data_IF_852800093235
#
_entry.id   IF_852800093235
#
_cell.length_a   1.000
_cell.length_b   1.000
_cell.length_c   1.000
_cell.angle_alpha   90.00
_cell.angle_beta   90.00
_cell.angle_gamma   90.00
#
_symmetry.space_group_name_H-M   'P 1'
#
loop_
_entity.id
_entity.type
_entity.pdbx_description
1 polymer ?
#
# COMPACT_ATOMS: atom_id res chain seq x y z
N UNK A 1 55.78 -0.81 60.50
CA UNK A 1 56.42 -0.45 59.55
C UNK A 1 56.67 -0.94 58.41
N UNK A 2 56.31 -0.97 56.94
CA UNK A 2 54.57 -0.65 56.84
C UNK A 2 54.57 -2.08 55.52
N UNK A 3 53.13 -2.47 56.07
CA UNK A 3 52.38 -3.17 55.07
C UNK A 3 51.97 -2.23 53.84
N UNK A 4 52.46 -2.33 52.59
CA UNK A 4 51.38 -1.34 51.41
C UNK A 4 50.93 -2.83 50.50
N UNK A 5 49.66 -3.10 50.48
CA UNK A 5 48.54 -3.46 49.92
C UNK A 5 48.46 -2.57 48.67
N UNK A 6 48.52 -2.86 47.94
CA UNK A 6 48.06 -2.37 46.85
C UNK A 6 47.30 -3.10 45.55
N UNK A 7 45.82 -2.52 45.87
CA UNK A 7 44.45 -3.30 45.48
C UNK A 7 43.89 -2.64 43.77
N UNK A 8 44.16 -3.40 43.36
CA UNK A 8 43.92 -3.50 41.94
C UNK A 8 41.86 -2.91 41.84
N UNK A 9 41.98 -1.63 41.38
CA UNK A 9 40.77 -0.80 41.02
C UNK A 9 40.12 -1.03 39.50
N UNK A 10 39.67 -1.73 39.15
CA UNK A 10 39.07 -2.32 37.77
C UNK A 10 38.12 -0.53 37.26
N UNK A 11 38.64 -0.14 36.44
CA UNK A 11 37.92 0.97 35.28
C UNK A 11 36.69 0.89 34.77
N UNK A 12 35.77 1.72 34.66
CA UNK A 12 34.76 1.46 33.98
C UNK A 12 34.01 1.41 32.66
N UNK A 13 33.82 0.18 32.07
CA UNK A 13 33.63 0.04 30.85
C UNK A 13 32.62 0.96 29.97
N UNK A 14 33.11 1.73 29.36
CA UNK A 14 32.06 2.83 28.85
C UNK A 14 31.17 2.28 27.64
N UNK A 15 29.91 2.44 27.47
CA UNK A 15 29.13 1.41 26.20
C UNK A 15 29.30 2.31 25.25
N UNK A 16 30.19 1.55 23.97
CA UNK A 16 29.95 2.38 22.74
C UNK A 16 28.54 2.59 22.29
N UNK A 17 28.51 3.75 22.05
CA UNK A 17 27.32 3.91 20.77
C UNK A 17 27.95 3.91 19.44
N UNK A 18 26.91 2.83 18.55
CA UNK A 18 27.37 2.69 17.15
C UNK A 18 27.11 4.16 16.81
N UNK A 19 27.66 4.05 15.46
CA UNK A 19 27.15 5.46 14.73
C UNK A 19 26.17 5.31 14.09
N UNK A 20 24.76 6.15 13.82
CA UNK A 20 23.59 6.54 13.31
C UNK A 20 23.99 6.85 12.11
N UNK A 21 23.69 5.94 10.75
CA UNK A 21 23.59 6.46 9.70
C UNK A 21 22.69 7.54 9.23
N UNK A 22 23.30 8.30 8.37
CA UNK A 22 22.72 10.03 7.92
C UNK A 22 21.35 9.59 7.27
N UNK A 23 20.32 10.27 8.06
CA UNK A 23 19.21 9.56 7.17
C UNK A 23 19.36 10.65 6.16
N UNK A 24 18.35 9.52 5.10
CA UNK A 24 18.14 10.58 3.34
C UNK A 24 17.63 11.54 3.32
N UNK A 25 18.22 12.81 2.73
CA UNK A 25 17.61 14.07 2.84
C UNK A 25 16.04 14.19 2.27
N UNK A 26 15.82 14.58 3.77
CA UNK A 26 14.18 14.67 3.49
C UNK A 26 13.32 15.69 2.61
N UNK A 27 12.89 15.33 1.47
CA UNK A 27 12.23 16.84 0.92
C UNK A 27 11.22 17.35 0.94
N UNK A 28 11.00 18.86 1.03
CA UNK A 28 10.59 19.77 2.13
C UNK A 28 9.25 19.46 1.43
N UNK A 29 8.56 19.05 2.60
CA UNK A 29 6.67 18.78 2.50
C UNK A 29 5.82 20.18 1.94
N UNK A 30 4.89 20.34 1.21
CA UNK A 30 4.47 21.16 0.83
C UNK A 30 3.41 21.67 1.77
N UNK A 31 3.44 22.95 2.24
CA UNK A 31 2.82 23.83 3.35
C UNK A 31 1.73 22.88 2.76
N UNK A 32 0.88 22.27 4.10
CA UNK A 32 -0.64 21.81 3.96
C UNK A 32 -1.68 23.29 5.00
N UNK A 33 -2.09 23.50 3.71
CA UNK A 33 -2.92 24.41 3.93
C UNK A 33 -4.44 23.80 3.36
N UNK A 34 -5.54 23.24 4.27
CA UNK A 34 -6.53 22.92 3.70
C UNK A 34 -7.24 21.79 4.88
N UNK A 35 -7.61 22.29 5.90
CA UNK A 35 -8.46 21.87 6.90
C UNK A 35 -9.62 20.68 5.74
N UNK A 36 -9.77 19.65 5.57
CA UNK A 36 -10.13 18.33 5.46
C UNK A 36 -11.02 17.78 6.34
N UNK A 37 -12.88 18.06 5.72
CA UNK A 37 -13.65 17.45 7.30
C UNK A 37 -12.91 15.99 7.23
N UNK A 38 -12.58 15.73 8.41
CA UNK A 38 -11.96 14.66 8.62
C UNK A 38 -13.32 13.52 8.74
N UNK A 39 -13.57 12.97 7.72
CA UNK A 39 -14.53 11.85 8.45
C UNK A 39 -14.27 10.60 9.43
N UNK A 40 -15.32 11.15 10.51
CA UNK A 40 -14.84 10.19 11.64
C UNK A 40 -14.93 8.54 10.72
N UNK A 41 -13.75 8.35 10.75
CA UNK A 41 -13.40 6.57 10.21
C UNK A 41 -14.06 6.20 11.59
N UNK A 42 -14.59 4.25 10.95
CA UNK A 42 -15.39 3.47 12.01
C UNK A 42 -13.92 2.59 12.87
N UNK A 43 -12.63 3.03 12.18
CA UNK A 43 -11.10 2.17 12.63
C UNK A 43 -10.46 3.31 12.95
N UNK A 44 -9.02 2.84 13.41
CA UNK A 44 -8.45 3.35 13.53
C UNK A 44 -7.31 3.77 12.29
N UNK A 45 -7.00 5.03 11.89
CA UNK A 45 -6.68 5.20 11.33
C UNK A 45 -5.47 6.77 11.00
N UNK A 46 -3.97 6.47 10.56
CA UNK A 46 -3.36 7.28 10.53
C UNK A 46 -3.47 8.64 9.14
N UNK A 47 -3.57 10.12 9.72
CA UNK A 47 -4.48 11.05 9.15
C UNK A 47 -3.43 11.31 7.79
N UNK A 48 -2.33 10.98 7.93
CA UNK A 48 -1.15 10.70 6.75
C UNK A 48 -1.67 9.71 5.71
N UNK A 49 -2.30 8.85 6.15
CA UNK A 49 -2.84 7.54 5.49
C UNK A 49 -3.79 7.93 4.28
N UNK A 50 -4.79 9.20 4.68
CA UNK A 50 -5.47 9.77 3.58
C UNK A 50 -4.46 10.57 2.37
N UNK A 51 -4.01 9.63 1.33
CA UNK A 51 -3.18 10.58 0.33
C UNK A 51 -4.59 10.08 -1.08
N UNK A 52 -5.26 11.48 -1.40
CA UNK A 52 -6.05 11.32 -2.95
C UNK A 52 -5.19 10.82 -4.33
N UNK A 53 -5.65 9.99 -4.57
CA UNK A 53 -5.13 9.93 -5.62
C UNK A 53 -5.26 10.74 -7.00
N UNK A 54 -4.15 11.20 -7.67
CA UNK A 54 -4.55 12.54 -8.99
C UNK A 54 -5.58 11.97 -9.69
N UNK A 55 -5.81 12.71 -10.39
CA UNK A 55 -6.80 12.13 -12.01
C UNK A 55 -6.49 11.62 -12.88
N UNK A 56 -4.98 12.39 -13.15
CA UNK A 56 -4.20 11.58 -14.20
C UNK A 56 -3.83 10.30 -14.32
N UNK A 57 -3.45 9.94 -13.05
CA UNK A 57 -3.34 8.19 -12.45
C UNK A 57 -4.33 7.11 -13.03
N UNK A 58 -5.93 8.15 -12.52
CA UNK A 58 -6.95 7.08 -12.78
C UNK A 58 -7.05 7.26 -14.63
N UNK A 59 -6.68 8.42 -15.38
CA UNK A 59 -6.71 8.70 -16.54
C UNK A 59 -5.66 7.50 -17.20
N UNK A 60 -4.47 7.68 -16.50
CA UNK A 60 -3.18 6.39 -17.45
C UNK A 60 -3.73 5.21 -17.26
N UNK A 61 -4.84 4.64 -16.47
CA UNK A 61 -4.90 3.40 -16.38
C UNK A 61 -6.46 2.63 -17.38
N UNK A 62 -7.30 4.24 -17.99
CA UNK A 62 -8.23 3.66 -17.94
C UNK A 62 -8.64 3.08 -19.52
N UNK A 63 -7.34 3.52 -20.47
CA UNK A 63 -6.96 2.08 -21.24
C UNK A 63 -7.00 0.91 -20.80
N UNK A 64 -6.48 0.49 -19.77
CA UNK A 64 -5.91 -1.06 -19.54
C UNK A 64 -7.19 -1.41 -19.41
N UNK A 65 -8.34 -0.54 -18.18
CA UNK A 65 -9.45 -1.23 -17.77
C UNK A 65 -10.33 -1.61 -19.05
N UNK A 66 -10.55 -0.50 -20.08
CA UNK A 66 -11.18 -0.94 -20.68
C UNK A 66 -10.72 -2.00 -21.56
N UNK A 67 -9.30 -2.38 -21.99
CA UNK A 67 -8.92 -3.65 -22.29
C UNK A 67 -9.41 -5.22 -21.64
N UNK A 68 -9.39 -4.52 -20.18
CA UNK A 68 -9.65 -5.62 -19.20
C UNK A 68 -11.12 -6.18 -19.75
N UNK A 69 -12.25 -5.23 -19.42
CA UNK A 69 -13.76 -5.19 -19.85
C UNK A 69 -13.97 -6.04 -20.78
N UNK A 70 -12.99 -5.62 -22.19
CA UNK A 70 -12.88 -6.31 -23.04
C UNK A 70 -12.93 -7.72 -23.66
N UNK A 71 -11.45 -8.29 -22.69
CA UNK A 71 -11.10 -9.44 -22.74
C UNK A 71 -11.90 -10.35 -21.54
N UNK A 72 -12.84 -9.27 -20.63
CA UNK A 72 -14.18 -10.28 -20.13
C UNK A 72 -14.95 -10.14 -20.52
N UNK A 73 -15.50 -9.95 -22.28
CA UNK A 73 -16.09 -9.73 -23.02
C UNK A 73 -17.59 -8.82 -22.13
N UNK A 74 -17.49 -7.68 -21.32
CA UNK A 74 -18.46 -7.02 -20.94
C UNK A 74 -17.70 -5.34 -21.00
N UNK A 75 -19.02 -4.25 -21.24
CA UNK A 75 -19.10 -3.26 -21.53
C UNK A 75 -18.15 -2.55 -20.18
N UNK A 76 -17.62 -1.14 -20.72
CA UNK A 76 -17.03 -0.72 -19.49
C UNK A 76 -17.92 -0.16 -18.16
N UNK A 77 -19.10 -0.23 -18.67
CA UNK A 77 -19.71 0.22 -17.40
C UNK A 77 -20.54 -0.75 -16.56
N UNK A 78 -20.37 -2.04 -17.26
CA UNK A 78 -20.35 -3.45 -16.29
C UNK A 78 -18.83 -3.36 -15.32
N UNK A 79 -17.84 -3.16 -16.02
CA UNK A 79 -16.69 -3.56 -14.98
C UNK A 79 -16.61 -2.83 -13.43
N UNK A 80 -16.67 -4.56 -12.83
CA UNK A 80 -16.61 -3.80 -11.41
C UNK A 80 -15.19 -3.37 -10.59
N UNK A 81 -15.37 -2.66 -10.48
CA UNK A 81 -14.20 -2.14 -9.86
C UNK A 81 -13.55 -1.81 -8.44
N UNK A 82 -13.36 -2.72 -7.51
CA UNK A 82 -13.14 -2.69 -6.20
C UNK A 82 -11.67 -1.58 -5.87
N UNK A 83 -11.93 -0.68 -4.73
CA UNK A 83 -10.87 0.35 -4.09
C UNK A 83 -11.09 0.07 -2.40
N UNK A 84 -10.16 -1.00 -2.27
CA UNK A 84 -10.11 -1.06 -0.54
C UNK A 84 -10.28 -0.28 0.57
N UNK A 85 -9.25 0.89 0.29
CA UNK A 85 -8.99 1.91 1.06
C UNK A 85 -10.02 3.07 0.67
N UNK A 86 -10.64 3.57 1.70
CA UNK A 86 -11.42 4.58 1.37
C UNK A 86 -10.70 5.91 1.87
N UNK A 87 -10.69 6.92 0.63
CA UNK A 87 -10.31 8.22 0.63
C UNK A 87 -11.41 9.25 0.10
N UNK A 88 -12.17 9.13 1.14
CA UNK A 88 -13.62 10.39 0.87
C UNK A 88 -14.26 10.14 -0.48
N UNK A 89 -14.16 8.80 -0.79
CA UNK A 89 -15.15 8.67 -2.09
C UNK A 89 -14.78 8.26 -3.65
N UNK A 90 -13.40 9.80 -3.65
CA UNK A 90 -13.18 10.42 -4.85
C UNK A 90 -12.92 9.11 -5.73
N UNK A 91 -12.79 8.01 -5.92
CA UNK A 91 -12.49 7.18 -7.53
C UNK A 91 -13.68 7.13 -7.46
N UNK A 92 -14.99 6.64 -6.93
CA UNK A 92 -16.24 6.39 -7.46
C UNK A 92 -16.36 7.21 -8.47
N UNK A 93 -16.36 8.81 -8.11
CA UNK A 93 -16.66 9.88 -8.84
C UNK A 93 -15.71 9.60 -10.61
N UNK A 94 -14.73 9.87 -10.07
CA UNK A 94 -13.40 9.98 -10.73
C UNK A 94 -13.38 8.68 -11.93
N UNK A 95 -13.44 7.65 -11.90
CA UNK A 95 -13.91 5.91 -12.39
C UNK A 95 -15.02 6.22 -13.04
N UNK A 96 -15.84 6.57 -12.88
CA UNK A 96 -17.15 6.97 -13.47
C UNK A 96 -17.53 8.05 -14.51
N UNK A 97 -16.36 8.86 -14.55
CA UNK A 97 -17.00 9.99 -15.88
C UNK A 97 -15.62 9.17 -16.67
N UNK A 98 -15.16 8.15 -16.52
CA UNK A 98 -14.29 7.77 -17.16
C UNK A 98 -14.94 6.45 -17.95
N UNK A 99 -16.18 5.85 -17.92
CA UNK A 99 -17.09 4.97 -18.20
C UNK A 99 -17.00 3.66 -17.03
N UNK A 100 -16.79 4.36 -16.20
CA UNK A 100 -16.29 2.82 -15.13
C UNK A 100 -17.26 2.80 -13.99
N UNK A 101 -19.13 2.93 -13.74
CA UNK A 101 -19.21 3.67 -13.05
C UNK A 101 -20.06 2.64 -11.54
N UNK A 102 -19.53 1.33 -11.70
CA UNK A 102 -19.29 -0.19 -10.82
C UNK A 102 -18.43 0.02 -9.93
N UNK A 103 -18.00 1.34 -9.04
CA UNK A 103 -16.85 1.17 -8.14
C UNK A 103 -17.61 0.83 -6.88
N UNK A 104 -16.49 -0.13 -5.98
CA UNK A 104 -17.22 -0.39 -4.77
C UNK A 104 -15.49 0.20 -3.81
N UNK A 105 -15.90 1.76 -3.39
CA UNK A 105 -15.22 2.22 -2.36
C UNK A 105 -16.01 2.82 -0.68
N UNK A 106 -15.46 2.01 0.26
CA UNK A 106 -16.43 2.47 0.90
C UNK A 106 -15.94 2.50 2.53
N UNK A 107 -16.36 3.46 3.51
CA UNK A 107 -15.77 3.73 4.58
C UNK A 107 -16.10 2.58 5.65
N UNK A 108 -15.24 1.15 5.14
CA UNK A 108 -15.63 -0.16 6.19
C UNK A 108 -13.58 -0.36 6.36
N UNK A 109 -13.82 -1.15 7.70
CA UNK A 109 -12.72 -1.87 7.68
C UNK A 109 -12.30 -2.68 6.59
N UNK A 110 -11.59 -2.49 5.39
CA UNK A 110 -11.45 -3.73 4.74
C UNK A 110 -10.77 -4.90 5.02
N UNK A 111 -10.04 -4.98 6.07
CA UNK A 111 -9.24 -6.13 6.30
C UNK A 111 -10.67 -6.76 7.71
N UNK A 112 -11.14 -6.40 8.42
CA UNK A 112 -12.61 -6.90 8.35
C UNK A 112 -13.27 -7.84 7.68
N UNK A 113 -13.45 -7.52 6.56
CA UNK A 113 -14.23 -7.56 5.57
C UNK A 113 -13.52 -8.64 4.32
N UNK A 114 -12.13 -9.04 4.50
CA UNK A 114 -11.40 -9.77 3.80
C UNK A 114 -11.27 -11.14 4.74
N UNK A 115 -11.08 -11.14 6.15
CA UNK A 115 -10.83 -12.22 7.31
C UNK A 115 -12.44 -12.46 7.24
N UNK A 116 -13.48 -12.30 7.51
CA UNK A 116 -14.51 -12.79 6.82
C UNK A 116 -15.21 -12.81 5.93
N UNK A 117 -14.78 -12.81 5.13
CA UNK A 117 -15.21 -13.44 3.92
C UNK A 117 -16.40 -12.68 3.15
N UNK A 118 -16.67 -11.37 3.63
CA UNK A 118 -16.93 -10.49 2.80
C UNK A 118 -16.80 -9.09 1.74
N UNK A 119 -15.70 -9.98 1.20
CA UNK A 119 -15.51 -9.49 -0.30
C UNK A 119 -16.26 -9.02 -0.83
N UNK A 120 -16.42 -7.48 -1.29
CA UNK A 120 -17.47 -7.69 -2.60
C UNK A 120 -17.22 -8.30 -3.88
N UNK A 121 -18.20 -8.81 -4.36
CA UNK A 121 -17.83 -8.76 -5.85
C UNK A 121 -16.81 -7.92 -7.01
N UNK A 122 -15.96 -7.96 -7.19
CA UNK A 122 -15.39 -7.32 -8.49
C UNK A 122 -15.31 -7.75 -9.49
N UNK A 123 -14.13 -7.25 -10.12
CA UNK A 123 -13.99 -7.69 -11.70
C UNK A 123 -12.11 -7.41 -11.62
N UNK A 124 -11.82 -6.39 -11.35
CA UNK A 124 -10.17 -6.17 -11.39
C UNK A 124 -10.55 -4.70 -9.87
N UNK A 125 -9.51 -4.88 -9.23
CA UNK A 125 -8.80 -4.25 -8.03
C UNK A 125 -7.98 -2.88 -8.73
N UNK A 126 -8.40 -1.19 -7.97
CA UNK A 126 -7.45 -0.32 -8.68
C UNK A 126 -7.58 0.37 -6.98
N UNK A 127 -6.12 0.75 -6.91
CA UNK A 127 -5.93 1.16 -5.60
C UNK A 127 -4.80 1.65 -4.95
N UNK A 128 -4.69 2.84 -4.40
CA UNK A 128 -3.84 3.66 -4.02
C UNK A 128 -3.73 3.95 -2.51
N UNK A 129 -2.89 3.03 -1.78
CA UNK A 129 -2.75 2.26 -0.48
C UNK A 129 -2.70 2.81 0.54
N UNK A 130 -2.66 3.10 2.00
CA UNK A 130 -1.80 3.50 2.68
C UNK A 130 -0.51 2.89 2.53
N UNK A 131 0.51 4.05 2.80
CA UNK A 131 2.25 3.36 2.96
C UNK A 131 2.41 3.51 4.37
N UNK A 132 1.93 3.78 5.47
CA UNK A 132 2.08 3.13 7.13
C UNK A 132 2.06 1.85 7.14
N UNK A 133 2.78 1.03 8.32
CA UNK A 133 2.34 -0.14 8.80
C UNK A 133 3.02 -1.00 8.00
N UNK A 134 1.86 -1.78 7.62
CA UNK A 134 2.22 -3.46 6.93
C UNK A 134 0.56 -3.29 6.14
N UNK A 135 0.18 -2.24 5.43
CA UNK A 135 -1.06 -1.89 4.59
C UNK A 135 -0.15 -2.21 3.52
N UNK A 136 0.70 -1.97 2.97
CA UNK A 136 1.00 -3.20 1.83
C UNK A 136 1.25 -4.34 1.48
N UNK A 137 1.84 -4.64 2.71
CA UNK A 137 2.17 -6.41 2.96
C UNK A 137 0.82 -6.95 2.46
N UNK A 138 -0.28 -6.67 3.23
CA UNK A 138 -1.49 -6.86 3.42
C UNK A 138 -2.07 -6.95 1.81
N UNK A 139 -2.42 -5.78 1.90
CA UNK A 139 -2.80 -5.70 0.21
C UNK A 139 -2.30 -6.50 -0.53
N UNK A 140 -0.73 -6.67 -1.14
CA UNK A 140 -0.17 -8.22 -1.79
C UNK A 140 -0.30 -8.83 -1.54
N UNK A 141 -0.34 -9.38 -0.39
CA UNK A 141 -1.14 -10.74 -0.07
C UNK A 141 -2.78 -11.01 -0.64
N UNK A 142 -4.15 -10.19 -0.21
CA UNK A 142 -5.20 -10.18 -0.32
C UNK A 142 -5.15 -9.85 -2.11
N UNK A 143 -4.30 -9.24 -2.79
CA UNK A 143 -4.65 -9.12 -4.40
C UNK A 143 -4.24 -10.28 -5.00
N UNK A 144 -2.92 -10.98 -4.50
CA UNK A 144 -2.25 -12.53 -5.13
C UNK A 144 -2.79 -13.11 -4.49
N UNK A 145 -3.76 -13.52 -3.76
CA UNK A 145 -4.37 -14.45 -3.61
C UNK A 145 -6.13 -14.67 -4.07
N UNK A 146 -6.17 -13.15 -4.45
CA UNK A 146 -7.60 -13.07 -5.18
C UNK A 146 -8.40 -13.42 -6.33
N UNK A 147 -6.68 -13.95 -7.02
CA UNK A 147 -6.92 -14.89 -8.58
C UNK A 147 -7.36 -13.91 -9.49
N UNK A 148 -7.43 -12.48 -8.96
CA UNK A 148 -8.39 -11.24 -10.27
C UNK A 148 -6.99 -10.48 -10.52
N UNK A 149 -6.97 -9.77 -11.76
CA UNK A 149 -6.01 -8.41 -12.08
C UNK A 149 -5.97 -7.07 -10.95
N UNK A 150 -5.50 -6.64 -10.61
CA UNK A 150 -4.97 -5.66 -10.04
C UNK A 150 -4.18 -4.32 -10.08
N UNK A 151 -4.35 -3.24 -10.44
CA UNK A 151 -3.62 -2.22 -10.04
C UNK A 151 -3.45 -1.32 -9.08
N UNK A 152 -2.10 -1.19 -8.62
CA UNK A 152 -1.64 -0.20 -7.34
C UNK A 152 -1.36 1.19 -7.91
N UNK A 153 -1.83 1.94 -7.59
CA UNK A 153 -2.26 3.09 -8.56
C UNK A 153 -0.72 3.95 -7.27
N UNK A 154 0.78 3.95 -7.27
CA UNK A 154 1.95 4.50 -6.42
C UNK A 154 2.27 5.42 -6.48
N UNK A 155 2.41 6.51 -5.88
CA UNK A 155 3.68 7.53 -6.17
C UNK A 155 5.10 6.97 -7.28
N UNK A 156 5.97 8.03 -7.11
CA UNK A 156 7.06 7.51 -7.62
C UNK A 156 8.18 7.10 -6.63
N UNK A 157 7.78 7.65 -5.57
CA UNK A 157 8.80 6.93 -4.64
C UNK A 157 8.58 6.02 -3.82
N UNK A 158 7.58 5.08 -3.94
CA UNK A 158 7.43 4.13 -3.21
C UNK A 158 7.60 2.74 -4.13
N UNK A 159 8.12 2.93 -5.37
CA UNK A 159 8.11 1.78 -6.17
C UNK A 159 9.62 1.04 -6.10
N UNK A 160 10.45 2.06 -4.95
CA UNK A 160 11.83 1.22 -4.51
C UNK A 160 11.53 0.84 -2.90
N UNK A 161 10.92 0.87 -2.71
CA UNK A 161 10.68 0.14 -1.34
C UNK A 161 10.65 -1.02 -1.20
N UNK A 162 11.79 -1.64 -0.34
CA UNK A 162 12.20 -3.02 -0.26
C UNK A 162 10.58 -3.96 -0.07
N UNK A 163 9.12 -3.50 0.39
CA UNK A 163 8.42 -4.51 0.32
C UNK A 163 7.82 -4.92 -0.87
N UNK A 164 7.84 -3.76 -1.85
CA UNK A 164 7.47 -4.06 -3.55
C UNK A 164 8.55 -5.21 -4.07
N UNK A 165 10.33 -5.15 -3.89
CA UNK A 165 11.20 -5.69 -4.21
C UNK A 165 11.04 -6.97 -4.01
N UNK A 166 10.92 -7.15 -2.79
CA UNK A 166 10.77 -8.80 -2.02
C UNK A 166 9.81 -9.39 -2.47
N UNK A 167 8.14 -8.74 -2.97
CA UNK A 167 6.96 -9.60 -3.80
C UNK A 167 7.29 -9.60 -4.74
N UNK A 168 7.91 -8.83 -5.36
CA UNK A 168 8.12 -9.11 -7.07
C UNK A 168 9.24 -10.68 -7.33
N UNK A 169 10.17 -10.34 -6.39
CA UNK A 169 11.45 -11.39 -6.52
C UNK A 169 10.78 -12.31 -5.99
N UNK A 170 9.73 -12.91 -5.01
CA UNK A 170 9.46 -13.94 -4.29
C UNK A 170 8.52 -14.58 -5.34
N UNK A 171 7.53 -13.94 -6.02
CA UNK A 171 6.62 -13.73 -7.27
C UNK A 171 7.39 -14.76 -8.29
N UNK A 172 8.32 -14.09 -8.65
CA UNK A 172 9.29 -14.70 -9.70
C UNK A 172 10.01 -15.82 -9.71
N UNK A 173 10.46 -16.10 -8.45
CA UNK A 173 11.25 -17.59 -8.05
C UNK A 173 10.05 -18.41 -7.88
N UNK A 174 8.37 -18.45 -7.42
CA UNK A 174 7.31 -19.06 -7.37
C UNK A 174 7.44 -19.22 -8.80
N UNK A 175 7.05 -19.04 -9.57
CA UNK A 175 6.98 -18.79 -11.46
C UNK A 175 7.86 -19.59 -11.94
N UNK A 176 9.07 -19.27 -11.62
CA UNK A 176 10.24 -20.68 -12.20
C UNK A 176 10.33 -21.83 -12.10
N UNK A 177 9.83 -21.95 -10.46
CA UNK A 177 10.28 -23.14 -9.89
C UNK A 177 8.23 -24.24 -10.64
N UNK A 178 7.75 -23.73 -10.60
CA UNK A 178 6.26 -24.08 -11.29
C UNK A 178 6.57 -24.63 -12.80
N UNK A 179 7.08 -23.95 -13.58
CA UNK A 179 7.70 -24.17 -14.73
C UNK A 179 9.02 -25.01 -15.26
N UNK A 180 9.42 -25.42 -13.81
CA UNK A 180 10.44 -26.84 -14.47
C UNK A 180 9.89 -28.32 -14.18
N UNK A 181 8.56 -28.06 -13.31
CA UNK A 181 7.84 -29.60 -13.22
C UNK A 181 6.71 -29.95 -14.22
N UNK A 182 6.83 -29.74 -15.16
CA UNK A 182 5.72 -29.67 -16.38
C UNK A 182 5.76 -30.24 -18.06
#
# INVERSE_FOLDING_TARGET
>A
ASIEAGAAAAAPKAKSKSPKAPEPPRCPSPPVDGAAVRASFPFACDPLDCAETSPAAYEDVAPVLRGLALLLGKDPAELRVYDPYFCAGAVTRRLARLGFPRVRNACVDCYAEWESGRVPAFDVMVTNPPYSADHVARLLEFASASGRPWLCLMPSYVHLRPEWCRFIEAKRSSASTAQADG
#
